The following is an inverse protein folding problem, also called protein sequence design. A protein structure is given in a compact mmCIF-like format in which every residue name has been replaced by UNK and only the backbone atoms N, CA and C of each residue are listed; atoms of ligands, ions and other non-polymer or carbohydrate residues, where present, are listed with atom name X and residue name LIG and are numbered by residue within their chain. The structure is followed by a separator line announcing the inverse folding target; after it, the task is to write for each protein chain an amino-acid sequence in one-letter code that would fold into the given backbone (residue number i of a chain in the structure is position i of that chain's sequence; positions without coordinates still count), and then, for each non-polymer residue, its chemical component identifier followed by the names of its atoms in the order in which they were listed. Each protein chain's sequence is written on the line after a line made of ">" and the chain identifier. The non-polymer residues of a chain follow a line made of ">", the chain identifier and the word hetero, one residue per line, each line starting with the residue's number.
data_IF_516274594722
#
_entry.id   IF_516274594722
#
_cell.length_a   1.000
_cell.length_b   1.000
_cell.length_c   1.000
_cell.angle_alpha   90.00
_cell.angle_beta   90.00
_cell.angle_gamma   90.00
#
_symmetry.space_group_name_H-M   'P 1'
#
loop_
_entity.id
_entity.type
_entity.pdbx_description
1 polymer ?
#
# COMPACT_ATOMS: atom_id res chain seq x y z
N UNK A 1 -13.00 7.45 -13.10
CA UNK A 1 -13.74 7.16 -11.90
C UNK A 1 -14.87 7.94 -12.16
N UNK A 2 -15.44 7.23 -12.29
CA UNK A 2 -17.33 7.82 -11.75
C UNK A 2 -17.50 8.52 -10.93
N UNK A 3 -18.43 9.65 -10.88
CA UNK A 3 -18.77 10.96 -9.70
C UNK A 3 -20.08 9.95 -9.15
N UNK A 4 -20.35 9.60 -8.07
CA UNK A 4 -21.67 9.16 -7.60
C UNK A 4 -22.83 10.14 -7.69
N UNK A 5 -22.62 11.16 -7.19
CA UNK A 5 -23.08 12.40 -7.61
C UNK A 5 -23.31 13.44 -8.75
N UNK A 6 -23.20 12.57 -10.05
CA UNK A 6 -23.05 13.61 -11.03
C UNK A 6 -22.73 12.78 -12.36
N UNK A 7 -23.81 13.16 -13.74
CA UNK A 7 -23.09 12.47 -15.04
C UNK A 7 -22.38 12.25 -15.89
N UNK A 8 -21.08 11.85 -15.09
CA UNK A 8 -19.93 11.55 -16.41
C UNK A 8 -19.81 10.46 -15.78
N UNK A 9 -19.05 9.73 -16.86
CA UNK A 9 -18.77 8.22 -17.47
C UNK A 9 -17.39 7.92 -17.03
N UNK A 10 -16.34 9.01 -16.21
CA UNK A 10 -15.26 8.45 -16.03
C UNK A 10 -13.93 7.13 -15.73
N UNK A 11 -13.81 6.64 -16.46
CA UNK A 11 -13.05 5.11 -16.35
C UNK A 11 -11.71 5.14 -15.54
N UNK A 12 -11.36 6.34 -15.69
CA UNK A 12 -9.70 5.87 -14.60
C UNK A 12 -9.90 5.23 -13.58
N UNK A 13 -8.98 4.28 -13.48
CA UNK A 13 -8.54 3.29 -11.99
C UNK A 13 -7.17 2.65 -11.96
N UNK A 14 -6.77 2.38 -10.89
CA UNK A 14 -5.53 2.06 -11.36
C UNK A 14 -5.42 0.25 -11.37
N UNK A 15 -4.96 -0.37 -12.36
CA UNK A 15 -4.60 -1.72 -12.65
C UNK A 15 -3.77 -2.35 -12.18
N UNK A 16 -3.99 -3.14 -10.89
CA UNK A 16 -2.91 -3.64 -10.64
C UNK A 16 -2.13 -4.79 -11.92
N UNK A 17 -0.98 -5.45 -11.47
CA UNK A 17 -0.11 -6.22 -12.41
C UNK A 17 -0.47 -7.79 -12.14
N UNK A 18 -0.57 -8.35 -13.12
CA UNK A 18 -1.30 -9.86 -12.87
C UNK A 18 -0.19 -10.87 -12.24
N UNK A 19 1.04 -10.42 -11.82
CA UNK A 19 1.74 -11.47 -11.00
C UNK A 19 1.76 -10.93 -9.91
N UNK A 20 1.42 -11.66 -8.52
CA UNK A 20 1.37 -11.25 -7.63
C UNK A 20 2.78 -11.13 -6.85
N UNK A 21 3.76 -12.04 -7.24
CA UNK A 21 5.01 -12.22 -6.46
C UNK A 21 6.03 -10.96 -6.78
N UNK A 22 6.35 -10.46 -4.92
CA UNK A 22 7.39 -9.54 -5.47
C UNK A 22 8.57 -9.58 -6.71
N UNK A 23 8.66 -8.37 -6.99
CA UNK A 23 10.12 -8.21 -8.08
C UNK A 23 11.22 -8.66 -7.90
N UNK A 24 11.88 -9.28 -8.73
CA UNK A 24 13.12 -9.75 -7.85
C UNK A 24 14.15 -8.42 -7.80
N UNK A 25 14.36 -7.62 -8.44
CA UNK A 25 14.66 -6.35 -7.98
C UNK A 25 15.02 -5.97 -6.70
N UNK A 26 13.34 -6.09 -5.62
CA UNK A 26 13.15 -5.82 -4.52
C UNK A 26 13.83 -6.10 -3.31
N UNK A 27 14.72 -6.45 -2.89
CA UNK A 27 15.59 -6.72 -1.90
C UNK A 27 15.22 -6.75 -0.50
N UNK A 28 14.00 -6.10 -0.18
CA UNK A 28 13.66 -5.55 0.77
C UNK A 28 12.51 -6.81 2.15
N UNK A 29 13.29 -7.38 3.13
CA UNK A 29 12.62 -8.09 3.75
C UNK A 29 11.23 -7.45 3.69
N UNK A 30 10.26 -8.51 4.47
CA UNK A 30 8.76 -8.19 5.00
C UNK A 30 8.76 -7.64 6.22
N UNK A 31 9.92 -7.97 6.76
CA UNK A 31 9.84 -7.43 8.44
C UNK A 31 10.09 -5.74 8.47
N UNK A 32 11.15 -5.29 7.67
CA UNK A 32 11.31 -4.29 7.00
C UNK A 32 10.03 -3.35 6.54
N UNK A 33 9.94 -3.25 6.08
CA UNK A 33 8.39 -2.82 5.61
C UNK A 33 7.09 -2.75 6.53
N UNK A 34 6.97 -3.74 7.70
CA UNK A 34 6.02 -3.69 8.34
C UNK A 34 6.64 -2.81 9.38
N UNK A 35 7.72 -2.50 9.40
CA UNK A 35 8.57 -1.47 10.66
C UNK A 35 8.67 -0.15 10.07
N UNK A 36 8.81 0.27 8.35
CA UNK A 36 8.09 1.40 7.99
C UNK A 36 6.48 1.99 7.90
N UNK A 37 6.18 0.70 7.79
CA UNK A 37 4.07 1.01 8.59
C UNK A 37 4.12 1.42 9.33
N UNK A 38 4.85 0.58 10.48
CA UNK A 38 4.25 1.57 12.12
C UNK A 38 5.05 2.86 11.87
N UNK A 39 6.19 2.93 11.30
CA UNK A 39 7.00 4.43 11.84
C UNK A 39 5.80 5.25 11.29
N UNK A 40 5.34 5.28 9.87
CA UNK A 40 4.35 5.81 9.39
C UNK A 40 3.31 6.27 9.86
N UNK A 41 2.40 5.44 10.16
CA UNK A 41 1.55 5.69 10.85
C UNK A 41 1.63 6.32 12.53
N UNK A 42 2.72 5.82 13.02
CA UNK A 42 3.08 6.81 14.06
C UNK A 42 3.38 8.09 13.90
N UNK A 43 3.72 8.31 12.74
CA UNK A 43 3.72 9.97 12.25
C UNK A 43 2.15 10.83 11.66
N UNK A 44 1.34 9.75 11.84
CA UNK A 44 0.08 10.36 11.69
C UNK A 44 -0.42 10.33 10.01
N UNK A 45 0.42 9.62 9.53
CA UNK A 45 -0.20 9.25 8.15
C UNK A 45 -1.36 7.84 8.03
N UNK A 46 -2.33 8.65 6.57
CA UNK A 46 -3.14 7.92 6.56
C UNK A 46 -2.76 6.57 6.36
N UNK A 47 -3.75 5.23 5.87
CA UNK A 47 -2.98 4.13 5.12
C UNK A 47 -2.85 4.30 3.87
N UNK A 48 -3.63 5.15 3.18
CA UNK A 48 -3.68 5.47 1.66
C UNK A 48 -2.31 6.48 1.67
N UNK A 49 -1.91 7.26 1.86
CA UNK A 49 -0.51 8.01 1.86
C UNK A 49 0.03 6.95 2.46
N UNK A 50 0.30 6.39 3.27
CA UNK A 50 1.46 5.31 3.55
C UNK A 50 2.13 4.62 2.13
N UNK A 51 0.48 3.98 1.53
CA UNK A 51 0.97 3.18 0.56
C UNK A 51 1.58 4.04 -0.76
N UNK A 52 1.15 5.47 -0.57
CA UNK A 52 1.48 5.87 -1.93
C UNK A 52 3.20 6.49 -1.49
N UNK A 53 3.61 6.57 -0.36
CA UNK A 53 4.77 7.08 0.25
C UNK A 53 5.86 5.53 0.25
N UNK A 54 5.24 4.38 0.22
CA UNK A 54 5.84 3.16 0.23
C UNK A 54 6.08 3.17 -1.62
N UNK A 55 5.71 2.98 -2.19
CA UNK A 55 5.42 3.06 -3.64
C UNK A 55 6.30 4.63 -4.42
N UNK A 56 6.49 5.36 -4.08
CA UNK A 56 7.52 6.35 -4.92
C UNK A 56 9.02 6.69 -3.93
N UNK A 57 8.56 6.61 -2.52
CA UNK A 57 10.26 6.85 -1.90
C UNK A 57 10.74 5.37 -1.54
N UNK A 58 10.19 4.20 -1.72
CA UNK A 58 10.91 2.95 -1.33
C UNK A 58 10.72 1.86 -2.49
N UNK A 59 10.28 2.37 -3.65
CA UNK A 59 10.16 1.47 -4.59
C UNK A 59 9.42 0.00 -4.15
N UNK A 60 8.50 -0.08 -3.57
CA UNK A 60 7.50 -1.10 -3.13
C UNK A 60 6.06 -0.96 -3.83
N UNK A 61 5.60 -2.14 -5.06
CA UNK A 61 4.51 -1.23 -5.71
C UNK A 61 3.36 -2.02 -4.81
N UNK A 62 3.50 -3.20 -4.47
CA UNK A 62 2.35 -3.59 -3.42
C UNK A 62 3.00 -4.27 -2.17
N UNK A 63 2.13 -3.68 -0.95
CA UNK A 63 2.87 -4.12 0.33
C UNK A 63 2.37 -5.61 0.09
N UNK A 64 0.86 -5.94 -0.59
CA UNK A 64 0.61 -7.44 -0.23
C UNK A 64 1.05 -8.32 -0.88
N UNK A 65 2.13 -8.34 -2.05
CA UNK A 65 3.24 -9.15 -3.16
C UNK A 65 4.34 -9.21 -1.81
N UNK A 66 4.89 -8.78 -1.02
CA UNK A 66 5.99 -8.56 -0.07
C UNK A 66 5.29 -9.34 1.50
N UNK A 67 4.88 -8.99 2.20
CA UNK A 67 4.25 -8.88 3.43
C UNK A 67 3.03 -10.14 2.90
N UNK A 68 2.24 -10.50 2.31
CA UNK A 68 1.07 -11.31 2.29
C UNK A 68 -0.13 -10.49 2.78
N UNK A 69 -0.09 -9.21 3.47
CA UNK A 69 -1.01 -9.00 4.31
C UNK A 69 -1.06 -7.37 3.72
N UNK A 70 -2.56 -6.89 3.75
CA UNK A 70 -2.64 -5.44 3.35
C UNK A 70 -2.47 -4.59 4.39
N UNK A 71 -2.23 -2.87 4.51
CA UNK A 71 -1.41 -2.10 5.39
C UNK A 71 -2.58 -1.96 6.42
N UNK A 72 -3.97 -1.74 5.99
CA UNK A 72 -4.97 -1.87 7.47
C UNK A 72 -4.52 -2.88 8.21
N UNK A 73 -4.49 -4.21 7.41
CA UNK A 73 -4.60 -5.35 8.75
C UNK A 73 -3.32 -5.68 9.51
N UNK A 74 -2.24 -4.92 9.09
CA UNK A 74 -0.95 -4.77 9.77
C UNK A 74 -0.75 -3.87 10.71
N UNK A 75 -1.50 -3.08 10.37
CA UNK A 75 -2.13 -1.80 11.76
C UNK A 75 -2.85 -2.19 12.86
N UNK A 76 -3.85 -2.62 12.44
CA UNK A 76 -4.86 -3.59 12.91
C UNK A 76 -3.51 -4.93 13.77
N UNK A 77 -3.54 -5.21 13.43
CA UNK A 77 -2.40 -6.53 14.23
C UNK A 77 -1.50 -5.59 15.55
N UNK A 78 -1.15 -4.73 15.35
CA UNK A 78 -0.16 -3.98 15.67
C UNK A 78 -1.08 -3.26 17.08
N UNK A 79 -2.66 -3.22 16.99
CA UNK A 79 -3.13 -2.21 17.66
C UNK A 79 -2.84 -0.75 17.82
N UNK A 80 -3.31 -0.81 16.07
CA UNK A 80 -2.94 1.06 15.97
C UNK A 80 -4.06 1.26 14.60
N UNK A 81 -5.26 2.39 14.90
CA UNK A 81 -5.95 2.62 14.31
C UNK A 81 -5.61 2.45 12.97
#
# INVERSE_FOLDING_TARGET
>A
MGRMYGNGKGMSAPAPPFRRRPPSWLRVKPQEVEDHIVKLARKGQTPSQIGVTLRDQFGIPQVKSVTGSKILRILKKQGKP
#
